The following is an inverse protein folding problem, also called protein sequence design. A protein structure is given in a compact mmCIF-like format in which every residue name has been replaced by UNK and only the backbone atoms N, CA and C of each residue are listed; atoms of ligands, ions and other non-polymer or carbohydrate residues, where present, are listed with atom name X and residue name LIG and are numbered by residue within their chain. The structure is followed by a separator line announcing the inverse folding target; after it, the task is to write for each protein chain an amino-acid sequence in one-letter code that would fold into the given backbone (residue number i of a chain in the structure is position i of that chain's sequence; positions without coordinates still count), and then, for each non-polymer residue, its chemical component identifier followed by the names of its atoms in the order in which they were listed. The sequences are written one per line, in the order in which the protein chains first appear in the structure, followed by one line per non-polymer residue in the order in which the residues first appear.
data_IF_835833450393
#
_entry.id   IF_835833450393
#
_cell.length_a   1.000
_cell.length_b   1.000
_cell.length_c   1.000
_cell.angle_alpha   90.00
_cell.angle_beta   90.00
_cell.angle_gamma   90.00
#
_symmetry.space_group_name_H-M   'P 1'
#
loop_
_entity.id
_entity.type
_entity.pdbx_description
1 polymer ?
#
# COMPACT_ATOMS: atom_id res chain seq x y z
N UNK A 1 -13.67 -1.19 -2.14
CA UNK A 1 -12.57 -2.41 -3.16
C UNK A 1 -11.28 -1.65 -3.64
N UNK A 2 -11.27 -0.52 -4.36
CA UNK A 2 -10.56 -0.44 -5.79
C UNK A 2 -9.26 -0.14 -5.05
N UNK A 3 -9.15 0.30 -3.86
CA UNK A 3 -8.23 0.80 -2.73
C UNK A 3 -7.22 -0.69 -2.48
N UNK A 4 -7.63 -1.43 -2.05
CA UNK A 4 -7.20 -2.41 -1.79
C UNK A 4 -6.22 -3.25 -3.03
N UNK A 5 -6.78 -2.86 -4.17
CA UNK A 5 -6.23 -3.70 -5.39
C UNK A 5 -5.28 -2.59 -5.97
N UNK A 6 -4.91 -1.34 -5.90
CA UNK A 6 -4.48 -0.24 -6.04
C UNK A 6 -2.79 -0.52 -5.18
N UNK A 7 -3.61 -0.32 -4.18
CA UNK A 7 -2.54 -0.79 -2.93
C UNK A 7 -1.30 -1.83 -3.07
N UNK A 8 -2.16 -3.03 -3.51
CA UNK A 8 -1.11 -4.40 -4.08
C UNK A 8 -0.53 -3.99 -5.02
N UNK A 9 -0.78 -3.64 -6.09
CA UNK A 9 -0.40 -3.36 -7.05
C UNK A 9 0.92 -2.25 -7.23
N UNK A 10 0.79 -1.78 -6.54
CA UNK A 10 2.25 -0.39 -6.26
C UNK A 10 2.90 -0.86 -4.78
N UNK A 11 2.68 -2.59 -4.58
CA UNK A 11 3.88 -2.76 -3.55
C UNK A 11 4.69 -3.21 -4.11
N UNK A 12 5.69 -3.36 -3.40
CA UNK A 12 7.38 -3.74 -3.73
C UNK A 12 7.67 -5.00 -3.57
N UNK A 13 7.11 -5.67 -2.68
CA UNK A 13 6.74 -7.59 -2.87
C UNK A 13 6.06 -7.86 -4.02
N UNK A 14 5.20 -7.12 -4.73
CA UNK A 14 4.66 -7.85 -5.27
C UNK A 14 5.05 -7.51 -7.04
N UNK A 15 5.81 -6.24 -7.28
CA UNK A 15 6.61 -5.65 -8.21
C UNK A 15 7.72 -6.47 -8.06
N UNK A 16 8.19 -7.29 -7.02
CA UNK A 16 9.51 -8.05 -7.24
C UNK A 16 8.83 -9.67 -8.08
N UNK A 17 8.09 -10.28 -7.49
CA UNK A 17 7.12 -11.07 -7.94
C UNK A 17 6.95 -11.30 -9.56
N UNK A 18 6.54 -9.79 -10.07
CA UNK A 18 6.19 -9.26 -11.18
C UNK A 18 7.31 -9.53 -12.54
N UNK A 19 8.06 -9.16 -11.79
CA UNK A 19 9.59 -8.65 -12.37
C UNK A 19 9.86 -10.14 -12.81
N UNK A 20 10.08 -11.58 -11.53
CA UNK A 20 9.89 -12.81 -12.03
C UNK A 20 9.55 -13.50 -13.10
N UNK A 21 8.27 -12.97 -13.09
CA UNK A 21 7.18 -13.78 -13.96
C UNK A 21 7.08 -13.02 -15.32
N UNK A 22 8.17 -12.16 -15.43
CA UNK A 22 7.99 -11.03 -16.69
C UNK A 22 9.19 -11.78 -17.25
N UNK A 23 9.13 -12.44 -18.13
CA UNK A 23 10.55 -13.36 -18.94
C UNK A 23 10.56 -12.52 -20.23
N UNK A 24 10.28 -10.94 -20.54
CA UNK A 24 10.48 -10.30 -21.93
C UNK A 24 9.64 -8.75 -21.69
N UNK A 25 9.64 -8.29 -22.57
CA UNK A 25 8.82 -7.03 -22.46
C UNK A 25 7.28 -6.35 -22.71
N UNK A 26 6.63 -8.11 -22.69
CA UNK A 26 4.73 -8.10 -22.51
C UNK A 26 4.59 -8.45 -21.77
N UNK A 27 3.40 -8.06 -20.80
CA UNK A 27 2.57 -8.28 -19.97
C UNK A 27 1.04 -8.87 -20.52
N UNK A 28 1.71 -9.95 -20.70
CA UNK A 28 0.92 -11.35 -20.72
C UNK A 28 -0.35 -11.04 -20.21
N UNK A 29 -1.42 -11.55 -20.33
CA UNK A 29 -3.07 -12.17 -19.48
C UNK A 29 -2.39 -13.05 -19.15
N UNK A 30 -1.60 -14.45 -19.26
CA UNK A 30 -1.47 -15.39 -18.38
C UNK A 30 -0.78 -15.03 -17.58
N UNK A 31 0.20 -14.36 -17.20
CA UNK A 31 1.48 -13.94 -16.25
C UNK A 31 0.47 -13.34 -15.34
N UNK A 32 -0.64 -12.30 -15.69
CA UNK A 32 -1.76 -11.52 -14.88
C UNK A 32 -2.11 -12.75 -13.64
N UNK A 33 -2.94 -13.43 -14.52
CA UNK A 33 -3.11 -15.09 -13.79
C UNK A 33 -2.40 -15.79 -12.56
N UNK A 34 -1.20 -15.78 -12.58
CA UNK A 34 -0.19 -16.11 -11.87
C UNK A 34 0.66 -15.38 -11.05
N UNK A 35 0.32 -13.67 -10.81
CA UNK A 35 0.38 -12.72 -9.66
C UNK A 35 0.03 -12.86 -8.91
N UNK A 36 0.42 -13.39 -7.70
CA UNK A 36 -0.30 -12.85 -6.37
C UNK A 36 -0.87 -12.15 -6.12
N UNK A 37 -2.48 -11.67 -6.25
CA UNK A 37 -3.29 -10.18 -6.02
C UNK A 37 -3.29 -11.15 -4.78
N UNK A 38 -3.96 -10.80 -3.94
CA UNK A 38 -4.72 -10.53 -2.45
C UNK A 38 -6.34 -10.82 -2.60
N UNK A 39 -6.79 -11.92 -2.47
CA UNK A 39 -8.13 -11.85 -3.08
C UNK A 39 -9.03 -11.11 -1.55
N UNK A 40 -10.19 -10.43 -2.08
CA UNK A 40 -11.27 -9.50 -1.76
C UNK A 40 -11.24 -10.15 -0.38
N UNK A 41 -11.67 -10.99 -0.06
CA UNK A 41 -11.73 -12.09 1.30
C UNK A 41 -10.73 -11.80 2.12
N UNK A 42 -9.63 -11.47 2.22
CA UNK A 42 -7.96 -11.39 2.61
C UNK A 42 -8.59 -10.06 3.68
N UNK A 43 -8.83 -9.03 2.81
CA UNK A 43 -9.29 -7.57 3.24
C UNK A 43 -10.18 -7.72 4.66
N UNK A 44 -9.61 -7.53 6.12
CA UNK A 44 -10.63 -7.45 6.94
C UNK A 44 -10.78 -5.91 7.37
N UNK A 45 -11.91 -5.38 8.09
CA UNK A 45 -12.57 -3.94 8.16
C UNK A 45 -11.13 -3.31 8.35
N UNK A 46 -9.89 -3.79 9.47
CA UNK A 46 -8.86 -3.16 10.09
C UNK A 46 -7.99 -3.13 9.31
N UNK A 47 -7.98 -4.14 8.00
CA UNK A 47 -6.76 -3.90 6.89
C UNK A 47 -7.38 -2.69 6.07
N UNK A 48 -8.67 -3.00 5.62
CA UNK A 48 -9.38 -1.62 5.13
C UNK A 48 -8.99 -0.06 5.42
N UNK A 49 -9.33 -0.09 7.10
CA UNK A 49 -9.44 0.92 7.94
C UNK A 49 -7.71 1.47 7.91
N UNK A 50 -6.96 1.02 7.52
CA UNK A 50 -5.32 0.83 7.28
C UNK A 50 -4.93 1.41 6.17
N UNK A 51 -5.42 0.45 4.71
CA UNK A 51 -5.28 0.94 3.36
C UNK A 51 -6.05 1.87 3.13
N UNK A 52 -7.19 2.36 2.88
CA UNK A 52 -7.85 3.22 2.46
C UNK A 52 -7.74 4.40 2.37
N UNK A 53 -7.55 5.26 3.66
CA UNK A 53 -6.73 6.26 3.62
C UNK A 53 -5.51 6.38 3.59
N UNK A 54 -4.85 5.64 3.73
CA UNK A 54 -2.89 5.93 2.91
C UNK A 54 -3.42 6.12 1.57
N UNK A 55 -3.90 5.55 0.76
CA UNK A 55 -4.33 4.94 -0.59
C UNK A 55 -4.91 6.80 -1.32
N UNK A 56 -5.90 6.84 -0.19
CA UNK A 56 -6.84 8.27 -0.71
C UNK A 56 -5.98 9.37 -0.26
N UNK A 57 -4.77 9.55 0.91
CA UNK A 57 -3.85 10.82 0.53
C UNK A 57 -3.12 10.48 -0.65
N UNK A 58 -2.60 9.41 -0.63
CA UNK A 58 -1.27 9.20 -1.79
C UNK A 58 -2.02 9.58 -3.33
N UNK A 59 -3.12 9.45 -3.36
CA UNK A 59 -4.08 9.65 -4.81
C UNK A 59 -4.66 11.10 -4.97
N UNK A 60 -5.53 11.39 -3.99
CA UNK A 60 -5.80 12.45 -4.09
C UNK A 60 -5.84 13.83 -3.57
N UNK A 61 -4.65 14.72 -5.02
CA UNK A 61 -3.63 15.51 -4.60
C UNK A 61 -4.21 16.96 -5.52
N UNK A 62 -5.35 16.62 -6.09
CA UNK A 62 -5.76 17.53 -6.95
C UNK A 62 -7.37 17.67 -7.32
N UNK A 63 -8.01 18.57 -7.38
CA UNK A 63 -9.16 19.22 -7.53
C UNK A 63 -9.84 17.75 -8.47
N UNK A 64 -9.02 17.71 -10.14
CA UNK A 64 -9.53 16.76 -11.11
C UNK A 64 -9.81 15.30 -10.65
N UNK A 65 -8.88 15.29 -9.18
CA UNK A 65 -9.29 13.88 -8.72
C UNK A 65 -10.63 13.88 -7.41
N UNK A 66 -11.18 15.03 -7.35
CA UNK A 66 -12.72 14.98 -6.70
C UNK A 66 -13.32 13.75 -6.64
N UNK A 67 -13.86 13.28 -7.86
CA UNK A 67 -14.70 12.37 -8.39
C UNK A 67 -14.44 11.07 -7.48
N UNK A 68 -12.96 10.83 -7.80
CA UNK A 68 -12.20 9.43 -7.05
C UNK A 68 -12.12 9.34 -5.09
N UNK A 69 -12.48 10.81 -4.81
CA UNK A 69 -12.30 10.89 -3.24
C UNK A 69 -13.60 11.02 -2.63
N UNK A 70 -15.16 11.43 -3.77
CA UNK A 70 -16.44 11.58 -3.27
C UNK A 70 -16.99 10.05 -3.80
N UNK A 71 -16.01 9.32 -4.27
CA UNK A 71 -16.47 8.06 -4.41
C UNK A 71 -16.17 6.84 -3.97
N UNK A 72 -14.76 7.56 -2.75
CA UNK A 72 -14.55 6.73 -1.52
C UNK A 72 -15.15 7.14 -0.41
N UNK A 73 -15.45 8.70 0.08
CA UNK A 73 -16.26 9.01 0.73
C UNK A 73 -17.70 8.78 1.31
N UNK A 74 -18.56 8.46 -0.53
CA UNK A 74 -19.52 7.30 -0.29
C UNK A 74 -19.48 5.80 0.16
N UNK A 75 -18.74 5.35 -0.12
CA UNK A 75 -18.56 3.45 0.15
C UNK A 75 -17.91 3.74 1.92
N UNK A 76 -16.98 4.95 2.27
CA UNK A 76 -16.75 4.79 3.87
C UNK A 76 -17.56 5.40 4.77
N UNK A 77 -18.35 6.57 3.98
CA UNK A 77 -19.35 7.23 5.16
C UNK A 77 -18.14 8.45 5.82
N UNK A 78 -18.99 9.46 5.88
CA UNK A 78 -18.43 11.03 6.39
C UNK A 78 -18.04 10.54 7.72
N UNK A 79 -18.78 9.72 8.63
CA UNK A 79 -17.73 9.42 10.06
C UNK A 79 -16.27 8.59 9.58
N UNK A 80 -16.50 7.60 8.96
CA UNK A 80 -14.88 6.94 8.74
C UNK A 80 -14.00 8.14 8.38
N UNK A 81 -14.27 8.81 7.46
CA UNK A 81 -13.59 9.77 6.45
C UNK A 81 -12.80 10.64 7.51
N UNK A 82 -13.97 11.47 8.64
CA UNK A 82 -13.65 12.71 9.47
C UNK A 82 -12.52 11.79 10.59
N UNK A 83 -12.62 10.40 10.76
CA UNK A 83 -11.99 9.75 11.86
C UNK A 83 -10.43 9.77 11.06
N UNK A 84 -10.25 9.42 9.91
CA UNK A 84 -9.45 9.53 9.12
C UNK A 84 -8.72 10.55 8.93
N UNK A 85 -9.00 11.54 8.90
CA UNK A 85 -8.46 13.19 8.18
C UNK A 85 -9.13 13.97 8.96
N UNK A 86 -8.88 14.62 10.18
CA UNK A 86 -9.19 15.70 11.22
C UNK A 86 -8.88 16.60 10.63
N UNK A 87 -7.54 16.33 10.11
CA UNK A 87 -7.05 17.75 9.83
C UNK A 87 -7.68 18.15 7.84
N UNK A 88 -8.21 17.42 7.36
CA UNK A 88 -9.09 17.96 6.43
C UNK A 88 -10.44 17.50 6.52
N UNK A 89 -11.26 18.29 6.71
CA UNK A 89 -12.89 18.30 7.08
C UNK A 89 -13.32 19.13 5.37
N UNK A 90 -14.63 18.02 5.35
CA UNK A 90 -15.26 18.32 4.57
C UNK A 90 -16.01 19.72 4.58
N UNK A 91 -16.35 20.65 2.99
CA UNK A 91 -16.73 21.79 3.26
C UNK A 91 -18.69 21.39 3.33
N UNK A 92 -18.99 22.64 3.19
CA UNK A 92 -19.96 23.31 3.99
C UNK A 92 -21.49 22.09 2.41
N UNK A 93 -20.79 21.55 1.51
CA UNK A 93 -21.04 20.89 0.46
C UNK A 93 -20.79 18.69 0.86
N UNK A 94 -19.97 19.14 1.59
CA UNK A 94 -19.52 17.95 2.16
C UNK A 94 -18.51 17.34 0.91
N UNK A 95 -18.10 17.68 0.78
CA UNK A 95 -16.96 17.68 -0.35
C UNK A 95 -15.61 17.80 0.38
N UNK A 96 -14.90 16.83 0.32
CA UNK A 96 -13.17 17.07 1.12
C UNK A 96 -11.88 17.68 -0.16
N UNK A 97 -11.65 18.44 0.51
CA UNK A 97 -10.51 19.36 -0.26
C UNK A 97 -9.24 18.07 -0.40
N UNK A 98 -8.43 19.03 -1.64
CA UNK A 98 -7.23 17.35 -2.17
C UNK A 98 -6.12 18.15 -1.22
N UNK A 99 -5.58 17.07 -0.51
CA UNK A 99 -4.01 16.49 0.02
C UNK A 99 -3.37 17.20 -0.94
N UNK A 100 -2.71 18.15 0.20
CA UNK A 100 -1.45 18.56 -0.31
C UNK A 100 0.10 17.93 -0.85
N UNK A 101 0.64 17.83 -1.60
CA UNK A 101 1.75 17.13 -1.59
C UNK A 101 2.93 17.41 -0.91
N UNK A 102 3.44 16.57 -0.26
CA UNK A 102 4.42 16.07 0.71
C UNK A 102 5.13 14.93 0.25
N UNK A 103 6.75 15.28 0.14
CA UNK A 103 7.53 14.30 -0.32
C UNK A 103 7.81 13.25 0.40
N UNK A 104 7.77 13.68 1.66
CA UNK A 104 8.12 12.57 3.10
C UNK A 104 6.84 12.22 3.68
N UNK A 105 5.72 12.78 3.90
CA UNK A 105 4.48 11.88 3.95
C UNK A 105 4.13 10.79 3.06
N UNK A 106 4.14 11.03 1.85
CA UNK A 106 3.90 9.99 0.71
C UNK A 106 4.77 8.77 0.89
N UNK A 107 6.49 9.32 0.91
CA UNK A 107 7.75 7.97 1.02
C UNK A 107 7.31 6.87 2.67
N UNK A 108 6.51 8.01 3.63
CA UNK A 108 5.87 7.16 4.85
C UNK A 108 4.44 6.85 4.67
N UNK A 109 4.01 6.49 4.18
CA UNK A 109 2.65 6.14 3.44
C UNK A 109 2.54 5.10 2.65
N UNK A 110 3.86 5.38 1.70
CA UNK A 110 4.02 4.19 0.87
C UNK A 110 4.50 2.85 1.86
N UNK A 111 5.59 3.56 2.47
CA UNK A 111 6.25 2.63 3.22
C UNK A 111 5.61 1.86 4.36
N UNK A 112 4.14 2.83 4.56
CA UNK A 112 3.25 1.84 5.63
C UNK A 112 2.69 0.41 4.59
N UNK A 113 2.34 0.82 3.60
CA UNK A 113 1.18 -0.47 2.34
C UNK A 113 2.54 -1.42 2.41
N UNK A 114 3.75 -0.65 1.45
CA UNK A 114 4.68 -2.11 1.65
C UNK A 114 4.77 -2.53 2.97
N UNK A 115 4.87 -1.86 3.86
CA UNK A 115 5.10 -3.14 5.28
C UNK A 115 4.35 -3.84 5.78
N UNK A 116 2.59 -3.20 5.41
CA UNK A 116 1.53 -4.09 5.40
C UNK A 116 1.08 -5.40 4.12
N UNK A 117 1.58 -5.68 3.18
CA UNK A 117 2.01 -5.92 2.04
C UNK A 117 3.10 -7.18 2.61
N UNK A 118 4.35 -6.54 2.79
CA UNK A 118 5.22 -7.85 3.71
C UNK A 118 4.33 -9.21 4.21
N UNK A 119 3.60 -8.59 5.02
CA UNK A 119 2.90 -9.43 6.05
C UNK A 119 1.79 -10.02 5.75
N UNK A 120 1.09 -9.51 4.40
CA UNK A 120 -0.21 -10.21 3.81
C UNK A 120 0.13 -11.23 2.68
N UNK A 121 1.48 -10.80 2.16
CA UNK A 121 2.53 -11.89 1.43
C UNK A 121 3.48 -12.98 2.49
N UNK A 122 2.85 -12.77 3.71
CA UNK A 122 3.63 -13.69 4.79
C UNK A 122 5.12 -14.24 4.48
N UNK A 123 5.80 -12.55 4.61
CA UNK A 123 7.15 -12.75 4.06
C UNK A 123 7.79 -12.65 6.03
N UNK A 124 9.05 -12.72 6.07
CA UNK A 124 9.56 -12.80 7.40
C UNK A 124 10.07 -11.43 6.63
N UNK A 125 11.14 -11.12 7.85
CA UNK A 125 11.88 -9.44 8.15
C UNK A 125 12.66 -9.84 6.94
N UNK A 126 13.89 -10.96 7.00
CA UNK A 126 14.66 -11.38 5.94
C UNK A 126 14.50 -11.56 4.91
N UNK A 127 13.72 -12.02 4.49
CA UNK A 127 12.51 -12.23 2.70
C UNK A 127 12.71 -10.59 2.38
N UNK A 128 12.13 -9.72 3.29
CA UNK A 128 11.55 -8.55 2.54
C UNK A 128 12.73 -7.48 2.43
N UNK A 129 13.61 -7.35 3.44
CA UNK A 129 14.84 -6.88 3.09
C UNK A 129 15.63 -7.72 2.05
N UNK A 130 15.72 -8.86 1.85
CA UNK A 130 16.46 -9.25 0.42
C UNK A 130 15.33 -8.89 -0.68
N UNK A 131 14.32 -9.06 -1.01
CA UNK A 131 13.92 -8.24 -1.84
C UNK A 131 13.80 -6.65 -1.92
N UNK A 132 13.97 -5.47 -1.25
CA UNK A 132 14.00 -4.71 -1.05
C UNK A 132 15.71 -4.51 -1.74
N UNK A 133 16.76 -4.78 -1.98
CA UNK A 133 17.72 -4.93 -2.35
C UNK A 133 17.98 -5.30 -4.10
N UNK A 134 16.98 -5.95 -4.41
CA UNK A 134 16.81 -6.18 -5.67
C UNK A 134 16.42 -5.14 -6.38
N UNK A 135 16.23 -3.79 -5.75
CA UNK A 135 16.02 -2.17 -6.18
C UNK A 135 16.79 -1.39 -6.44
N UNK A 136 17.89 -1.77 -7.54
CA UNK A 136 19.00 -0.83 -7.18
C UNK A 136 19.09 0.34 -7.67
N UNK A 137 18.20 1.12 -8.65
CA UNK A 137 17.77 2.28 -9.16
C UNK A 137 16.90 2.80 -7.56
N UNK A 138 16.29 2.37 -7.22
CA UNK A 138 15.43 3.19 -5.71
C UNK A 138 16.92 3.04 -5.01
N UNK A 139 17.73 2.35 -4.47
CA UNK A 139 18.72 2.29 -3.81
C UNK A 139 19.81 3.45 -4.23
N UNK A 140 19.93 3.25 -5.56
CA UNK A 140 20.88 4.80 -5.88
C UNK A 140 20.16 6.24 -5.99
N UNK A 141 19.46 6.25 -6.15
CA UNK A 141 18.12 7.47 -5.71
C UNK A 141 18.18 8.03 -4.14
N UNK A 142 18.07 6.68 -3.84
CA UNK A 142 17.91 7.01 -2.25
C UNK A 142 19.23 7.60 -1.89
N UNK A 143 20.11 6.78 -2.09
CA UNK A 143 21.83 7.02 -1.39
C UNK A 143 22.14 8.61 -1.88
N UNK A 144 21.81 9.03 -3.29
CA UNK A 144 22.52 10.05 -3.76
C UNK A 144 21.76 11.58 -3.12
N UNK A 145 20.25 11.14 -2.90
CA UNK A 145 19.42 12.15 -1.99
C UNK A 145 19.02 12.39 -0.88
N UNK A 146 19.65 11.50 -0.10
CA UNK A 146 19.29 11.25 1.59
C UNK A 146 20.78 10.65 2.36
N UNK A 147 21.98 9.87 1.59
CA UNK A 147 22.98 9.16 1.78
C UNK A 147 22.33 7.88 2.57
N UNK A 148 21.35 7.29 2.63
CA UNK A 148 21.23 5.77 3.40
C UNK A 148 20.31 5.43 2.12
N UNK A 149 19.85 3.90 1.84
CA UNK A 149 18.60 3.34 1.28
C UNK A 149 17.41 3.66 1.93
N UNK A 150 16.72 4.98 2.21
CA UNK A 150 15.95 5.84 2.75
C UNK A 150 14.38 4.28 2.35
N UNK A 151 14.14 4.00 1.47
CA UNK A 151 12.98 3.43 1.47
C UNK A 151 12.94 1.92 2.13
N UNK A 152 14.23 1.00 2.22
CA UNK A 152 14.04 0.00 3.02
C UNK A 152 14.08 0.19 4.06
N UNK A 153 14.76 1.30 4.50
CA UNK A 153 14.35 1.65 6.07
C UNK A 153 13.53 1.71 6.83
N UNK A 154 12.64 2.95 6.19
CA UNK A 154 11.20 2.69 6.57
C UNK A 154 10.19 1.78 6.16
N UNK A 155 10.43 1.45 5.09
CA UNK A 155 9.55 -0.36 4.74
C UNK A 155 9.95 -0.64 5.57
N UNK A 156 11.07 -1.25 6.79
CA UNK A 156 10.97 -2.35 7.89
C UNK A 156 10.83 -1.90 8.59
N UNK A 157 11.04 -0.56 9.05
CA UNK A 157 10.27 -0.05 10.23
C UNK A 157 8.83 0.24 10.44
N UNK A 158 8.41 -0.06 8.83
CA UNK A 158 6.80 -0.14 8.94
C UNK A 158 6.39 -1.49 9.45
N UNK A 159 7.26 -2.43 8.99
CA UNK A 159 6.95 -3.86 8.70
C UNK A 159 7.05 -4.35 10.07
N UNK A 160 8.00 -3.97 10.50
CA UNK A 160 8.29 -4.36 12.50
C UNK A 160 7.15 -3.35 13.13
N UNK A 161 7.03 -2.22 13.20
CA UNK A 161 5.37 -1.42 13.77
C UNK A 161 4.23 -2.10 13.78
N UNK A 162 4.28 -3.05 12.90
CA UNK A 162 2.78 -3.58 11.83
C UNK A 162 3.01 -5.15 13.30
N UNK A 163 3.71 -5.30 12.71
CA UNK A 163 4.43 -7.31 13.93
C UNK A 163 3.82 -6.80 14.85
N UNK A 164 4.11 -6.01 15.71
CA UNK A 164 3.25 -5.79 16.94
C UNK A 164 2.15 -5.09 17.35
N UNK A 165 1.41 -4.74 15.81
CA UNK A 165 -0.49 -4.43 15.85
C UNK A 165 -1.00 -5.80 15.59
N UNK A 166 -1.18 -6.60 17.20
CA UNK A 166 -1.83 -7.47 16.96
C UNK A 166 -3.68 -7.85 15.99
N UNK A 167 -3.76 -6.10 15.37
CA UNK A 167 -4.96 -6.15 15.19
C UNK A 167 -5.11 -6.41 13.39
N UNK A 168 -3.60 -6.68 12.64
CA UNK A 168 -3.78 -6.63 11.80
C UNK A 168 -2.70 -8.06 11.13
N UNK A 169 -2.32 -8.54 12.54
CA UNK A 169 -1.82 -10.16 12.31
C UNK A 169 -2.91 -11.26 11.07
N UNK A 170 -3.02 -11.49 10.28
CA UNK A 170 -3.86 -12.00 9.42
C UNK A 170 -3.55 -13.56 10.66
N UNK A 171 -4.23 -14.31 10.83
CA UNK A 171 -4.08 -15.92 11.92
C UNK A 171 -3.95 -16.80 10.93
N UNK A 172 -2.66 -17.04 11.68
CA UNK A 172 -1.42 -18.13 10.43
C UNK A 172 -2.55 -19.62 10.03
N UNK A 173 -3.51 -19.51 9.96
CA UNK A 173 -4.35 -20.97 10.09
C UNK A 173 -5.45 -21.14 9.07
N UNK A 174 -5.19 -20.03 8.16
CA UNK A 174 -6.22 -20.66 7.13
C UNK A 174 -5.46 -20.50 5.78
N UNK A 175 -4.09 -21.67 5.04
CA UNK A 175 -4.01 -22.16 4.25
C UNK A 175 -4.25 -23.52 3.79
N UNK A 176 -5.26 -23.53 3.08
CA UNK A 176 -6.13 -24.79 2.39
C UNK A 176 -5.02 -24.28 1.08
N UNK A 177 -4.02 -25.44 0.82
CA UNK A 177 -3.06 -25.27 -0.54
C UNK A 177 -3.96 -25.82 -1.32
N UNK A 178 -4.91 -24.58 -2.31
CA UNK A 178 -5.53 -25.38 -3.53
C UNK A 178 -4.39 -25.08 -4.64
N UNK A 179 -3.70 -26.06 -4.91
CA UNK A 179 -2.78 -26.75 -6.03
C UNK A 179 -3.86 -27.27 -6.31
#
# INVERSE_FOLDING_TARGET
MINCLLANLNSIPFDFVARQKIGGENFNYFILKQLPVIPPDRYTPEILDFIVPRVVELTYTAWDLLPFAEDVLKEVGEEAWRRWFPENPLDGEGRPAPFRWDEERRAALRADLDGLYGHLYQLDREDLDQILETFPIVKRKDEAKYGEFRTKRLVLEAFGRLKEDQSISINHHEIAPSL
#
